data_IF_551252464214
#
_entry.id   IF_551252464214
#
_cell.length_a   1.000
_cell.length_b   1.000
_cell.length_c   1.000
_cell.angle_alpha   90.00
_cell.angle_beta   90.00
_cell.angle_gamma   90.00
#
_symmetry.space_group_name_H-M   'P 1'
#
loop_
_entity.id
_entity.type
_entity.pdbx_description
1 polymer ?
#
# COMPACT_ATOMS: atom_id res chain seq x y z
N UNK A 1 -6.59 -1.62 8.29
CA UNK A 1 -6.31 -0.46 7.63
C UNK A 1 -8.17 0.05 8.00
N UNK A 2 -9.02 -0.71 7.92
CA UNK A 2 -10.24 -0.33 8.56
C UNK A 2 -10.35 0.36 10.14
N UNK A 3 -9.78 -0.02 10.68
CA UNK A 3 -10.29 -0.05 12.40
C UNK A 3 -9.03 1.08 12.43
N UNK A 4 -7.82 1.56 11.64
CA UNK A 4 -7.07 2.68 12.02
C UNK A 4 -7.89 4.16 11.44
N UNK A 5 -8.74 3.64 9.97
CA UNK A 5 -9.54 4.96 9.41
C UNK A 5 -10.97 4.97 10.64
N UNK A 6 -11.09 4.27 11.44
CA UNK A 6 -12.55 4.28 12.31
C UNK A 6 -11.41 5.14 13.37
N UNK A 7 -10.30 5.23 14.19
CA UNK A 7 -9.66 5.58 14.73
C UNK A 7 -9.55 7.03 14.65
N UNK A 8 -8.86 7.65 13.33
CA UNK A 8 -8.86 8.64 12.24
C UNK A 8 -10.41 9.56 12.47
N UNK A 9 -11.61 8.63 11.82
CA UNK A 9 -12.43 9.43 11.84
C UNK A 9 -12.81 9.94 13.43
N UNK A 10 -13.18 8.67 13.93
CA UNK A 10 -13.46 9.26 15.71
C UNK A 10 -12.58 10.80 16.21
N UNK A 11 -11.02 10.47 16.17
CA UNK A 11 -10.43 11.78 16.33
C UNK A 11 -10.54 12.74 16.29
N UNK A 12 -11.09 13.06 14.56
CA UNK A 12 -12.07 14.14 13.64
C UNK A 12 -13.29 14.36 14.50
N UNK A 13 -14.09 14.04 14.89
CA UNK A 13 -15.07 14.08 15.13
C UNK A 13 -15.28 14.87 16.96
N UNK A 14 -14.25 14.32 17.62
CA UNK A 14 -13.67 14.37 19.23
C UNK A 14 -13.21 15.84 19.33
N UNK A 15 -12.65 15.99 18.41
CA UNK A 15 -11.26 16.95 18.72
C UNK A 15 -11.65 18.60 17.35
N UNK A 16 -12.34 18.25 16.79
CA UNK A 16 -12.51 18.81 15.66
C UNK A 16 -11.95 18.37 14.29
N UNK A 17 -12.36 19.71 13.18
CA UNK A 17 -11.29 19.43 11.72
C UNK A 17 -10.01 20.26 12.05
N UNK A 18 -8.90 19.81 11.63
CA UNK A 18 -7.41 20.08 11.95
C UNK A 18 -6.68 19.86 10.85
N UNK A 19 -5.78 20.29 10.14
CA UNK A 19 -4.33 19.57 9.94
C UNK A 19 -3.83 18.73 10.64
N UNK A 20 -4.21 17.20 10.66
CA UNK A 20 -3.71 16.34 11.23
C UNK A 20 -1.99 15.37 10.79
N UNK A 21 -2.58 15.39 9.38
CA UNK A 21 -1.37 14.99 8.03
C UNK A 21 -1.60 13.22 8.76
N UNK A 22 -2.90 12.36 8.69
CA UNK A 22 -2.14 10.86 9.27
C UNK A 22 -2.17 9.87 8.18
N UNK A 23 -0.84 8.88 9.08
CA UNK A 23 0.10 8.56 7.58
C UNK A 23 -0.63 7.01 8.05
N UNK A 24 -1.21 6.14 7.33
CA UNK A 24 -1.04 4.44 6.93
C UNK A 24 -0.20 4.01 6.25
N UNK A 25 0.87 3.57 6.99
CA UNK A 25 1.95 2.76 6.09
C UNK A 25 1.56 1.19 5.78
N UNK A 26 2.80 0.72 4.53
CA UNK A 26 2.20 -0.47 4.12
C UNK A 26 0.77 -0.54 3.08
N UNK A 27 -0.36 -0.90 3.77
CA UNK A 27 -1.66 -0.71 2.94
C UNK A 27 -1.56 -1.54 1.67
N UNK A 28 -0.68 -2.91 2.30
CA UNK A 28 -0.78 -4.57 1.39
C UNK A 28 -2.28 -4.52 0.47
N UNK A 29 -2.80 -4.65 1.79
CA UNK A 29 -4.63 -4.69 1.27
C UNK A 29 -5.33 -3.31 1.72
N UNK A 30 -6.08 -2.85 1.01
CA UNK A 30 -7.19 -2.19 1.32
C UNK A 30 -8.55 -2.39 0.33
N UNK A 31 -9.19 -3.14 1.53
CA UNK A 31 -10.76 -2.93 1.14
C UNK A 31 -11.50 -1.68 0.09
N UNK A 32 -11.88 -2.10 -0.89
CA UNK A 32 -12.03 -0.80 -2.14
C UNK A 32 -13.40 0.19 -1.20
N UNK A 33 -13.73 0.04 -0.26
CA UNK A 33 -14.71 0.73 0.38
C UNK A 33 -13.70 2.12 1.52
N UNK A 34 -12.94 1.48 1.38
CA UNK A 34 -11.75 1.87 2.65
C UNK A 34 -10.93 2.91 1.52
N UNK A 35 -10.40 2.68 0.38
CA UNK A 35 -9.97 3.96 -0.13
C UNK A 35 -10.98 5.33 -0.45
N UNK A 36 -11.75 5.04 -0.65
CA UNK A 36 -12.82 5.72 -0.85
C UNK A 36 -12.43 6.93 0.85
N UNK A 37 -12.72 6.25 1.83
CA UNK A 37 -12.19 6.85 3.30
C UNK A 37 -10.83 7.18 3.76
N UNK A 38 -9.68 6.97 2.52
CA UNK A 38 -8.36 7.52 2.81
C UNK A 38 -8.56 8.81 2.17
N UNK A 39 -9.19 9.24 1.17
CA UNK A 39 -9.71 10.50 0.94
C UNK A 39 -10.29 11.38 1.59
N UNK A 40 -11.48 10.94 1.98
CA UNK A 40 -12.73 11.60 2.61
C UNK A 40 -11.41 12.17 4.05
N UNK A 41 -10.77 11.49 4.98
CA UNK A 41 -10.10 11.32 6.16
C UNK A 41 -8.78 11.81 5.77
N UNK A 42 -8.40 12.46 4.46
CA UNK A 42 -6.87 12.95 3.92
C UNK A 42 -6.17 12.15 4.79
N UNK A 43 -6.15 11.50 4.49
CA UNK A 43 -5.05 10.27 4.50
C UNK A 43 -4.12 10.01 3.69
N UNK A 44 -2.86 10.05 4.25
CA UNK A 44 -1.64 9.93 3.36
C UNK A 44 -1.35 8.26 3.64
N UNK A 45 -1.48 7.94 2.50
CA UNK A 45 -0.67 6.24 1.81
C UNK A 45 0.64 5.98 1.58
N UNK A 46 1.30 5.58 3.17
CA UNK A 46 2.82 5.37 2.73
C UNK A 46 3.06 4.00 2.27
N UNK A 47 3.51 3.89 1.45
CA UNK A 47 3.91 2.75 0.66
C UNK A 47 4.87 2.03 0.11
N UNK A 48 5.22 1.02 0.47
CA UNK A 48 6.82 0.33 0.05
C UNK A 48 6.52 -0.38 -1.44
N UNK A 49 7.52 -0.05 -2.18
CA UNK A 49 7.16 -0.30 -3.51
C UNK A 49 8.05 -1.27 -3.64
N UNK A 50 9.16 -1.78 -3.15
CA UNK A 50 9.72 -2.87 -3.60
C UNK A 50 8.69 -3.93 -3.13
N UNK A 51 7.82 -3.83 -2.42
CA UNK A 51 7.34 -5.55 -1.90
C UNK A 51 6.39 -5.68 -3.15
N UNK A 52 5.62 -4.92 -3.59
CA UNK A 52 5.08 -4.97 -4.71
C UNK A 52 5.16 -5.96 -5.85
N UNK A 53 6.05 -6.64 -5.42
CA UNK A 53 7.21 -7.70 -6.35
C UNK A 53 6.56 -9.44 -6.27
N UNK A 54 7.27 -9.91 -7.10
CA UNK A 54 6.70 -11.31 -7.21
C UNK A 54 8.11 -12.20 -6.39
N UNK A 55 8.05 -12.32 -5.58
CA UNK A 55 8.91 -13.03 -4.36
C UNK A 55 8.48 -14.33 -3.64
N UNK A 56 9.60 -14.95 -3.13
CA UNK A 56 9.56 -16.32 -2.52
C UNK A 56 8.76 -15.81 -1.44
N UNK A 57 8.34 -14.68 -0.53
CA UNK A 57 7.28 -14.39 0.60
C UNK A 57 6.19 -14.17 -0.20
N UNK A 58 6.07 -13.75 -0.79
CA UNK A 58 4.53 -13.59 -2.33
C UNK A 58 4.12 -15.13 -2.37
N UNK A 59 4.81 -15.46 -3.07
CA UNK A 59 4.61 -16.73 -4.03
C UNK A 59 4.45 -18.05 -2.76
N UNK A 60 4.82 -18.54 -2.20
CA UNK A 60 5.25 -19.41 -0.87
C UNK A 60 4.23 -19.14 0.13
N UNK A 61 4.30 -17.99 0.63
CA UNK A 61 3.80 -17.64 1.83
C UNK A 61 2.22 -16.92 2.02
N UNK A 62 2.23 -15.76 0.91
CA UNK A 62 1.02 -14.29 1.02
C UNK A 62 0.07 -15.64 -0.14
N UNK A 63 0.10 -15.16 -0.87
CA UNK A 63 -0.74 -15.68 -2.05
C UNK A 63 -1.71 -16.94 -1.76
N UNK A 64 -0.54 -17.94 -1.38
CA UNK A 64 -1.47 -19.36 -1.01
C UNK A 64 -2.97 -19.20 0.14
N UNK A 65 -2.31 -18.44 1.16
CA UNK A 65 -2.91 -17.88 1.97
C UNK A 65 -4.02 -16.33 1.71
N UNK A 66 -4.40 -16.08 0.61
CA UNK A 66 -5.18 -14.91 0.66
C UNK A 66 -5.84 -15.40 -0.33
N UNK A 67 -5.40 -16.51 -1.22
CA UNK A 67 -6.27 -17.57 -2.90
C UNK A 67 -6.44 -16.08 -3.97
N UNK A 68 -6.43 -16.45 -4.85
CA UNK A 68 -6.23 -15.58 -6.32
C UNK A 68 -7.36 -13.89 -6.01
N UNK A 69 -8.48 -14.35 -5.60
CA UNK A 69 -9.26 -12.64 -5.92
C UNK A 69 -8.49 -11.75 -4.68
N UNK A 70 -7.85 -12.26 -3.49
CA UNK A 70 -7.06 -10.50 -2.63
C UNK A 70 -5.61 -10.90 -2.83
N UNK A 71 -5.23 -11.87 -3.65
CA UNK A 71 -3.86 -11.12 -4.30
C UNK A 71 -3.61 -10.56 -5.13
N UNK A 72 -4.70 -10.75 -6.04
CA UNK A 72 -4.86 -9.85 -7.63
C UNK A 72 -5.25 -8.55 -6.78
N UNK A 73 -5.89 -8.40 -5.29
CA UNK A 73 -6.08 -6.98 -5.31
C UNK A 73 -5.10 -6.27 -3.88
N UNK A 74 -3.30 -7.14 -3.98
CA UNK A 74 -2.71 -6.35 -3.26
C UNK A 74 -2.06 -5.16 -3.66
N UNK A 75 -1.27 -4.25 -3.21
CA UNK A 75 -0.26 -3.48 -3.39
C UNK A 75 -1.15 -2.34 -4.97
N UNK A 76 -2.19 -1.75 -4.61
CA UNK A 76 -3.26 -1.24 -5.55
C UNK A 76 -2.46 0.38 -5.47
N UNK A 77 -1.95 0.55 -6.00
CA UNK A 77 -0.69 1.92 -6.01
C UNK A 77 -1.48 3.09 -7.09
N UNK A 78 -1.69 2.21 -8.17
CA UNK A 78 -2.03 2.84 -9.21
C UNK A 78 -3.83 2.92 -8.98
N UNK A 79 -4.26 2.45 -8.39
CA UNK A 79 -5.67 2.86 -7.56
C UNK A 79 -5.99 3.65 -7.07
N UNK A 80 -5.13 3.93 -5.53
CA UNK A 80 -4.91 5.23 -4.74
C UNK A 80 -4.53 6.23 -5.17
N UNK A 81 -3.93 6.39 -6.01
CA UNK A 81 -3.71 8.03 -7.46
C UNK A 81 -4.85 8.21 -7.55
N UNK A 82 -5.38 7.32 -8.81
CA UNK A 82 -6.49 7.45 -9.45
C UNK A 82 -7.44 8.24 -8.41
N UNK A 83 -7.59 7.69 -7.25
CA UNK A 83 -8.64 8.22 -6.24
C UNK A 83 -8.50 9.05 -6.16
N UNK A 84 -7.53 10.10 -6.25
CA UNK A 84 -7.03 11.29 -5.50
C UNK A 84 -6.21 11.23 -4.05
N UNK A 85 -5.97 9.73 -3.69
CA UNK A 85 -4.89 9.74 -2.50
C UNK A 85 -3.48 10.06 -2.41
N UNK A 86 -3.20 10.83 -1.62
CA UNK A 86 -1.72 11.47 -1.32
C UNK A 86 -1.22 10.18 -0.33
N UNK A 87 -0.03 9.72 -1.82
CA UNK A 87 0.71 8.86 -1.83
C UNK A 87 1.60 9.34 -1.61
N UNK A 88 2.93 8.63 -0.48
CA UNK A 88 4.34 8.90 -0.03
C UNK A 88 4.72 7.44 -0.54
N UNK A 89 6.26 7.33 -0.97
CA UNK A 89 6.74 6.04 -1.00
C UNK A 89 8.00 5.98 0.29
N UNK A 90 8.08 4.48 0.59
CA UNK A 90 9.11 4.19 1.70
C UNK A 90 9.37 3.07 1.13
N UNK A 91 10.92 2.58 1.60
CA UNK A 91 11.44 1.34 1.85
C UNK A 91 11.63 0.05 2.89
N UNK A 92 11.01 1.02 4.36
CA UNK A 92 11.06 0.40 5.11
C UNK A 92 12.52 -0.01 5.90
N UNK A 93 13.50 0.43 5.42
CA UNK A 93 15.09 0.17 5.78
C UNK A 93 14.85 -0.46 7.25
N UNK A 94 15.55 -1.15 7.67
CA UNK A 94 16.73 -2.24 6.67
C UNK A 94 15.76 -3.64 6.14
N UNK A 95 14.41 -3.62 6.22
CA UNK A 95 13.78 -4.74 5.59
C UNK A 95 14.13 -4.69 4.34
N UNK A 96 14.05 -3.94 3.43
CA UNK A 96 14.57 -3.53 2.01
C UNK A 96 15.31 -2.61 1.40
N UNK A 97 15.77 -3.16 0.58
CA UNK A 97 17.13 -1.80 0.35
C UNK A 97 16.24 -0.36 -0.35
N UNK A 98 16.83 0.58 0.51
CA UNK A 98 16.70 2.03 -0.37
C UNK A 98 17.10 2.31 -1.41
N UNK A 99 17.15 1.89 -2.30
CA UNK A 99 17.34 2.32 -3.84
C UNK A 99 16.23 2.84 -4.56
N UNK A 100 16.06 4.05 -4.79
CA UNK A 100 14.49 4.40 -5.00
C UNK A 100 14.27 4.43 -6.38
N UNK A 101 15.47 4.04 -7.49
CA UNK A 101 15.38 3.56 -8.39
C UNK A 101 14.65 1.86 -8.95
N UNK A 102 15.61 1.14 -8.10
CA UNK A 102 14.66 -0.12 -7.91
C UNK A 102 13.03 -0.16 -7.55
N UNK A 103 13.30 0.64 -6.74
CA UNK A 103 11.78 0.77 -5.91
C UNK A 103 10.77 1.28 -7.16
N UNK A 104 10.84 2.15 -7.54
CA UNK A 104 9.91 2.29 -8.91
C UNK A 104 10.22 1.63 -9.77
N UNK A 105 11.06 0.78 -10.04
CA UNK A 105 11.01 -0.03 -11.25
C UNK A 105 9.63 -0.95 -10.70
N UNK A 106 10.08 -1.41 -9.63
CA UNK A 106 9.06 -2.59 -8.85
C UNK A 106 7.56 -1.91 -8.88
N UNK A 107 7.45 -0.60 -8.91
CA UNK A 107 6.54 -0.67 -9.07
C UNK A 107 5.64 0.01 -9.91
N UNK A 108 6.27 0.04 -11.50
CA UNK A 108 5.96 0.07 -12.94
C UNK A 108 5.83 -1.47 -12.82
N UNK A 109 6.51 -2.14 -12.69
CA UNK A 109 7.08 -3.37 -13.46
C UNK A 109 6.17 -4.69 -12.80
N UNK A 110 6.10 -4.71 -11.90
CA UNK A 110 5.40 -5.78 -10.76
C UNK A 110 6.55 -7.19 -10.59
N UNK A 111 7.74 -6.76 -10.92
CA UNK A 111 8.86 -7.52 -11.38
C UNK A 111 10.02 -7.81 -10.12
N UNK A 112 10.24 -8.75 -9.28
CA UNK A 112 11.65 -8.80 -8.75
C UNK A 112 12.90 -8.77 -9.88
N UNK A 113 14.31 -8.34 -9.49
CA UNK A 113 15.42 -7.69 -10.13
C UNK A 113 15.97 -9.39 -10.63
N UNK A 114 15.61 -10.70 -9.95
CA UNK A 114 15.95 -12.21 -10.13
C UNK A 114 15.11 -12.61 -10.58
N UNK A 115 13.70 -12.14 -11.16
CA UNK A 115 12.33 -12.91 -11.70
C UNK A 115 12.48 -13.40 -13.10
N UNK A 116 12.77 -14.01 -13.74
CA UNK A 116 12.83 -14.93 -15.10
C UNK A 116 11.26 -14.40 -15.44
N UNK A 117 11.19 -13.94 -15.64
CA UNK A 117 9.32 -13.52 -16.48
C UNK A 117 8.22 -13.67 -15.60
N UNK A 118 7.10 -14.03 -14.32
CA UNK A 118 6.37 -13.70 -13.95
C UNK A 118 6.32 -12.29 -13.35
N UNK A 119 5.57 -10.97 -14.22
CA UNK A 119 4.75 -10.13 -13.40
C UNK A 119 3.65 -10.54 -12.74
N UNK A 120 3.52 -9.94 -11.46
CA UNK A 120 1.82 -10.08 -10.71
C UNK A 120 0.88 -9.51 -11.51
#
# INVERSE_FOLDING_TARGET
>A
VRNALDAVQQCRQENGARDRRPVLTHLQLVHPTDLLRLVELDVVANVELLWAQSDAVQTELTRPRLGARRSAEQYRYASMVRAGIHVSAGSDWPVTPHDPMEAIRVAVTRRSADADDDAW
#
